data_IF_171385306280
#
_entry.id   IF_171385306280
#
_cell.length_a   1.000
_cell.length_b   1.000
_cell.length_c   1.000
_cell.angle_alpha   90.00
_cell.angle_beta   90.00
_cell.angle_gamma   90.00
#
_symmetry.space_group_name_H-M   'P 1'
#
loop_
_entity.id
_entity.type
_entity.pdbx_description
1 polymer ?
#
# COMPACT_ATOMS: atom_id res chain seq x y z
N UNK A 1 7.30 4.93 3.80
CA UNK A 1 7.56 3.35 2.73
C UNK A 1 8.51 3.48 2.02
N UNK A 2 9.88 2.90 2.03
CA UNK A 2 10.87 2.39 1.07
C UNK A 2 10.04 1.42 0.87
N UNK A 3 9.95 0.89 -0.78
CA UNK A 3 9.83 -0.49 -1.14
C UNK A 3 11.13 -1.57 -0.81
N UNK A 4 10.54 -1.88 -0.17
CA UNK A 4 12.27 -3.22 0.23
C UNK A 4 12.12 -3.67 -0.25
N UNK A 5 12.88 -4.09 -1.63
CA UNK A 5 13.09 -4.69 -2.58
C UNK A 5 14.32 -5.88 -2.36
N UNK A 6 14.74 -6.41 -1.44
CA UNK A 6 16.00 -6.77 -1.23
C UNK A 6 16.35 -8.59 -1.03
N UNK A 7 15.04 -8.99 -1.65
CA UNK A 7 15.23 -10.16 -1.85
C UNK A 7 14.30 -10.66 -3.46
N UNK A 8 14.12 -10.11 -4.44
CA UNK A 8 13.02 -9.96 -5.43
C UNK A 8 14.06 -10.67 -6.71
N UNK A 9 13.93 -12.29 -6.52
CA UNK A 9 14.89 -12.75 -7.88
C UNK A 9 13.37 -12.10 -9.28
N UNK A 10 14.14 -11.64 -9.92
CA UNK A 10 12.54 -11.34 -11.21
C UNK A 10 12.16 -12.56 -12.22
N UNK A 11 11.11 -12.84 -11.66
CA UNK A 11 10.28 -14.31 -11.81
C UNK A 11 10.19 -14.14 -13.61
N UNK A 12 10.03 -13.06 -14.17
CA UNK A 12 9.99 -12.38 -15.84
C UNK A 12 9.53 -11.40 -15.78
N UNK A 13 10.05 -11.29 -17.57
CA UNK A 13 10.34 -9.75 -18.16
C UNK A 13 9.24 -9.84 -19.15
N UNK A 14 8.36 -9.18 -19.74
CA UNK A 14 7.06 -9.24 -20.71
C UNK A 14 7.41 -7.88 -21.35
N UNK A 15 7.49 -8.10 -22.61
CA UNK A 15 7.59 -6.50 -23.07
C UNK A 15 6.04 -5.93 -23.76
N UNK A 16 6.00 -4.84 -23.51
CA UNK A 16 4.70 -4.47 -23.63
C UNK A 16 4.37 -4.11 -25.33
N UNK A 17 3.15 -4.61 -25.89
CA UNK A 17 3.15 -4.22 -27.39
C UNK A 17 3.26 -3.61 -27.52
N UNK A 18 3.81 -2.72 -29.15
CA UNK A 18 3.75 -1.62 -29.56
C UNK A 18 2.15 -1.62 -30.43
N UNK A 19 1.26 -0.65 -30.18
CA UNK A 19 0.37 -0.56 -31.14
C UNK A 19 -0.04 -0.22 -32.64
N UNK A 20 1.51 0.34 -32.76
CA UNK A 20 1.55 0.09 -34.21
C UNK A 20 1.65 1.93 -34.53
N UNK A 21 2.50 2.59 -33.71
CA UNK A 21 2.28 3.77 -33.65
C UNK A 21 2.69 4.47 -34.44
N UNK A 22 2.09 5.20 -35.60
CA UNK A 22 1.80 6.26 -36.63
C UNK A 22 2.77 7.20 -36.84
N UNK A 23 3.63 7.41 -37.03
CA UNK A 23 4.59 8.88 -37.35
C UNK A 23 5.12 9.45 -35.62
N UNK A 24 5.45 8.35 -34.93
CA UNK A 24 5.69 8.49 -33.68
C UNK A 24 6.13 7.33 -33.03
N UNK A 25 6.52 7.33 -31.66
CA UNK A 25 6.93 5.92 -31.12
C UNK A 25 5.85 5.84 -29.85
N UNK A 26 5.79 4.47 -29.74
CA UNK A 26 5.17 4.21 -28.22
C UNK A 26 5.97 4.44 -26.85
N UNK A 27 5.07 5.52 -26.19
CA UNK A 27 5.42 5.66 -24.47
C UNK A 27 4.40 5.11 -23.58
N UNK A 28 4.71 3.89 -23.12
CA UNK A 28 3.67 2.70 -21.70
C UNK A 28 4.57 4.11 -20.75
N UNK A 29 3.12 4.25 -19.69
CA UNK A 29 3.62 5.20 -18.42
C UNK A 29 2.39 4.52 -17.46
N UNK A 30 1.80 4.76 -17.51
CA UNK A 30 0.78 4.34 -16.34
C UNK A 30 0.44 3.32 -16.40
N UNK A 31 0.33 2.71 -14.99
CA UNK A 31 0.33 0.86 -14.25
C UNK A 31 -0.89 0.88 -13.59
N UNK A 32 -1.91 0.03 -13.58
CA UNK A 32 -2.35 -0.24 -12.43
C UNK A 32 -2.95 -1.63 -12.13
N UNK A 33 -2.39 -2.19 -11.25
CA UNK A 33 -3.07 -3.49 -10.67
C UNK A 33 -4.47 -3.32 -10.47
N UNK A 34 -5.75 -4.39 -10.80
CA UNK A 34 -6.98 -4.53 -10.16
C UNK A 34 -7.41 -6.01 -11.15
N UNK A 35 -8.02 -6.31 -9.98
CA UNK A 35 -8.75 -7.59 -10.38
C UNK A 35 -8.10 -8.93 -10.64
N UNK A 36 -7.09 -8.82 -9.89
CA UNK A 36 -5.88 -10.16 -11.00
C UNK A 36 -5.17 -9.95 -12.09
N UNK A 37 -5.02 -8.60 -12.62
CA UNK A 37 -4.67 -7.51 -14.10
C UNK A 37 -3.71 -6.92 -13.69
N UNK A 38 -2.48 -6.89 -14.37
CA UNK A 38 -2.03 -5.47 -14.15
C UNK A 38 -2.76 -4.82 -16.01
N UNK A 39 -2.99 -3.13 -15.82
CA UNK A 39 -3.18 -2.80 -16.77
C UNK A 39 -2.21 -1.53 -17.31
N UNK A 40 -1.59 -1.15 -18.31
CA UNK A 40 -0.67 -0.61 -18.81
C UNK A 40 -1.67 0.40 -19.80
N UNK A 41 -1.13 1.81 -19.41
CA UNK A 41 -2.03 2.89 -20.17
C UNK A 41 -0.59 3.76 -20.82
N UNK A 42 -0.63 4.00 -22.12
CA UNK A 42 -0.04 5.04 -22.82
C UNK A 42 -0.02 5.66 -24.25
N UNK A 43 0.65 6.26 -24.83
CA UNK A 43 0.26 7.34 -26.15
C UNK A 43 1.04 6.76 -27.17
N UNK A 44 1.03 7.01 -28.12
CA UNK A 44 1.45 7.12 -29.27
C UNK A 44 1.38 8.69 -29.46
N UNK A 45 3.10 9.01 -29.37
CA UNK A 45 3.69 10.45 -29.48
C UNK A 45 3.19 11.37 -30.37
N UNK A 46 3.19 11.02 -31.54
CA UNK A 46 2.89 11.57 -33.22
C UNK A 46 4.65 12.41 -33.55
N UNK A 47 5.42 12.16 -33.01
CA UNK A 47 7.04 12.81 -32.78
C UNK A 47 7.97 13.06 -34.14
N UNK A 48 7.40 12.53 -35.22
CA UNK A 48 8.04 12.45 -36.08
C UNK A 48 6.89 13.23 -37.30
N UNK A 49 5.78 12.43 -37.20
CA UNK A 49 4.28 13.36 -38.71
C UNK A 49 4.18 14.54 -38.32
N UNK A 50 4.55 14.88 -36.90
CA UNK A 50 3.70 16.06 -35.81
C UNK A 50 2.36 16.53 -36.71
N UNK A 51 1.58 15.58 -36.90
CA UNK A 51 0.36 15.47 -37.10
C UNK A 51 -0.04 14.81 -35.77
N UNK A 52 -1.38 15.92 -35.40
CA UNK A 52 -2.52 15.27 -34.33
C UNK A 52 -3.36 14.19 -34.61
N UNK A 53 -3.77 14.50 -35.52
CA UNK A 53 -4.39 12.64 -36.28
C UNK A 53 -3.49 11.72 -35.67
N UNK A 54 -2.20 11.42 -35.78
CA UNK A 54 -1.83 10.07 -35.07
C UNK A 54 -1.49 10.48 -33.63
N UNK A 55 -2.15 11.43 -32.94
CA UNK A 55 -2.33 11.02 -31.30
C UNK A 55 -3.16 10.10 -31.10
N UNK A 56 -3.25 8.78 -30.12
CA UNK A 56 -3.56 8.52 -29.69
C UNK A 56 -3.44 7.76 -28.32
N UNK A 57 -4.18 7.20 -27.03
CA UNK A 57 -3.96 6.94 -26.14
C UNK A 57 -4.29 5.21 -26.33
N UNK A 58 -3.59 4.18 -25.62
CA UNK A 58 -3.98 3.12 -25.15
C UNK A 58 -3.71 1.96 -24.32
N UNK A 59 -4.72 1.41 -23.76
CA UNK A 59 -4.65 0.78 -22.76
C UNK A 59 -4.45 -1.07 -22.91
N UNK A 60 -3.39 -1.49 -22.41
CA UNK A 60 -3.62 -3.01 -22.27
C UNK A 60 -3.81 -3.72 -20.99
N UNK A 61 -4.43 -4.64 -21.04
CA UNK A 61 -4.63 -5.31 -20.13
C UNK A 61 -3.55 -6.73 -20.25
N UNK A 62 -2.81 -7.32 -18.94
CA UNK A 62 -1.89 -7.91 -18.85
C UNK A 62 -2.59 -9.08 -17.96
N UNK A 63 -2.56 -10.38 -17.70
CA UNK A 63 -3.27 -11.25 -16.70
C UNK A 63 -1.95 -12.03 -16.43
N UNK A 64 -1.91 -11.66 -15.37
CA UNK A 64 -0.17 -12.60 -14.66
C UNK A 64 -0.84 -14.13 -15.06
N UNK A 65 0.19 -14.91 -14.84
CA UNK A 65 0.04 -16.46 -15.32
C UNK A 65 0.14 -17.36 -17.10
N UNK A 66 -0.69 -16.00 -18.03
CA UNK A 66 -0.92 -16.18 -18.81
C UNK A 66 -0.06 -15.43 -20.18
N UNK A 67 0.36 -14.19 -19.35
CA UNK A 67 1.78 -13.80 -19.83
C UNK A 67 1.50 -13.29 -21.44
N UNK A 68 0.36 -12.42 -21.40
CA UNK A 68 -0.49 -12.29 -22.57
C UNK A 68 -0.99 -10.88 -22.60
N UNK A 69 -0.70 -9.70 -23.47
CA UNK A 69 -1.57 -8.33 -23.17
C UNK A 69 -2.57 -8.49 -24.20
N UNK A 70 -4.05 -7.94 -24.05
CA UNK A 70 -4.82 -7.78 -24.56
C UNK A 70 -5.22 -6.12 -24.70
N UNK A 71 -5.48 -5.47 -25.80
CA UNK A 71 -6.11 -3.85 -26.16
C UNK A 71 -7.02 -3.82 -25.43
N UNK A 72 -7.50 -3.27 -24.37
CA UNK A 72 -8.90 -2.81 -24.05
C UNK A 72 -9.19 -1.53 -24.00
N UNK A 73 -8.59 -0.74 -24.45
CA UNK A 73 -8.89 0.27 -24.65
C UNK A 73 -8.02 1.33 -25.38
N UNK A 74 -8.80 1.84 -26.89
CA UNK A 74 -8.17 2.51 -27.07
C UNK A 74 -9.13 3.99 -27.52
N UNK A 75 -7.94 5.05 -27.95
CA UNK A 75 -9.04 6.79 -28.33
C UNK A 75 -8.29 7.33 -28.59
N UNK A 76 -8.47 8.55 -29.81
CA UNK A 76 -7.91 9.44 -30.03
C UNK A 76 -7.67 10.72 -28.67
N UNK A 77 -6.70 11.72 -29.28
CA UNK A 77 -6.02 12.65 -28.01
C UNK A 77 -6.22 13.92 -29.38
N UNK A 78 -7.26 14.23 -30.51
CA UNK A 78 -7.82 15.40 -31.13
C UNK A 78 -8.98 15.69 -30.77
N UNK A 79 -9.34 15.56 -29.91
CA UNK A 79 -10.63 15.98 -29.01
C UNK A 79 -10.81 16.90 -28.48
N UNK A 80 -11.88 18.39 -28.73
CA UNK A 80 -12.27 19.73 -28.43
C UNK A 80 -11.35 19.76 -26.83
N UNK A 81 -10.45 20.94 -26.50
CA UNK A 81 -10.18 21.13 -25.32
C UNK A 81 -10.15 23.05 -25.05
N UNK A 82 -10.50 23.34 -23.67
CA UNK A 82 -10.69 24.96 -23.66
C UNK A 82 -9.69 25.61 -24.48
N UNK A 83 -10.32 26.98 -24.57
CA UNK A 83 -9.54 27.96 -25.12
C UNK A 83 -8.88 28.43 -23.65
N UNK A 84 -7.71 28.03 -23.03
CA UNK A 84 -7.11 28.54 -21.44
C UNK A 84 -7.20 30.41 -21.49
N UNK A 85 -6.56 30.58 -19.98
CA UNK A 85 -7.09 32.35 -19.53
C UNK A 85 -6.31 33.25 -20.45
N UNK A 86 -5.54 32.72 -21.26
CA UNK A 86 -5.09 33.75 -22.22
C UNK A 86 -5.31 33.86 -23.78
N UNK A 87 -6.14 35.17 -23.80
CA UNK A 87 -7.46 35.30 -24.68
C UNK A 87 -6.11 35.35 -26.02
N UNK A 88 -6.35 33.89 -27.31
CA UNK A 88 -5.71 33.28 -28.62
C UNK A 88 -5.05 32.33 -27.83
N UNK A 89 -4.83 31.87 -26.70
CA UNK A 89 -3.83 30.79 -26.87
C UNK A 89 -4.98 29.72 -26.47
N UNK A 90 -5.36 28.03 -27.96
CA UNK A 90 -5.62 27.49 -27.88
C UNK A 90 -4.65 26.01 -27.31
N UNK A 91 -4.83 24.91 -26.39
CA UNK A 91 -4.09 24.11 -25.81
C UNK A 91 -4.59 22.92 -26.10
N UNK A 92 -4.94 22.33 -27.18
CA UNK A 92 -5.05 20.93 -28.01
C UNK A 92 -3.72 20.30 -27.01
N UNK A 93 -3.71 19.09 -27.29
CA UNK A 93 -2.86 17.60 -26.79
C UNK A 93 -2.42 18.31 -28.52
N UNK A 94 -0.92 18.05 -28.16
CA UNK A 94 0.09 18.56 -29.38
C UNK A 94 1.12 17.39 -29.61
N UNK A 95 1.64 16.91 -30.87
CA UNK A 95 2.54 15.70 -30.89
C UNK A 95 4.20 16.58 -30.64
N UNK A 96 4.98 15.30 -29.80
CA UNK A 96 5.39 15.41 -28.86
C UNK A 96 7.03 16.14 -29.63
N UNK A 97 7.66 16.99 -28.83
CA UNK A 97 8.86 17.50 -29.20
C UNK A 97 10.30 17.28 -28.72
N UNK A 98 11.37 17.45 -29.65
CA UNK A 98 12.52 17.22 -28.99
C UNK A 98 13.16 18.84 -28.33
N UNK A 99 12.48 19.60 -28.96
CA UNK A 99 13.01 21.23 -29.40
C UNK A 99 11.95 22.14 -28.34
N UNK A 100 12.97 23.01 -27.73
CA UNK A 100 11.59 24.23 -26.69
C UNK A 100 10.88 24.82 -28.32
N UNK A 101 9.70 24.76 -28.17
CA UNK A 101 8.89 24.98 -28.45
C UNK A 101 7.87 25.94 -27.65
N UNK A 102 7.41 27.54 -27.96
CA UNK A 102 6.14 28.11 -27.23
C UNK A 102 4.96 28.42 -27.64
N UNK A 103 4.18 27.61 -27.11
CA UNK A 103 2.76 28.38 -27.79
C UNK A 103 2.22 29.67 -27.18
N UNK A 104 2.53 30.08 -26.11
CA UNK A 104 1.87 31.54 -25.75
C UNK A 104 3.50 32.06 -25.52
N UNK A 105 3.51 33.53 -26.17
CA UNK A 105 4.40 33.72 -25.89
C UNK A 105 4.52 35.13 -24.87
N UNK A 106 3.77 35.29 -24.49
CA UNK A 106 3.66 36.54 -23.13
C UNK A 106 4.30 35.63 -21.90
N UNK A 107 5.13 36.73 -21.55
CA UNK A 107 5.57 36.64 -20.33
C UNK A 107 6.27 35.54 -19.70
N UNK A 108 7.76 34.90 -20.84
CA UNK A 108 7.87 33.71 -20.80
C UNK A 108 7.63 32.14 -20.28
N UNK A 109 6.17 32.13 -20.86
CA UNK A 109 5.36 30.91 -20.05
C UNK A 109 5.87 29.91 -21.21
N UNK A 110 5.68 28.99 -20.67
CA UNK A 110 5.45 27.24 -21.39
C UNK A 110 4.97 26.56 -21.18
N UNK A 111 3.53 26.49 -22.15
CA UNK A 111 2.70 25.51 -22.33
C UNK A 111 2.75 25.20 -24.04
N UNK A 112 3.00 23.52 -23.75
CA UNK A 112 2.43 23.09 -24.99
C UNK A 112 2.17 21.76 -24.43
N UNK A 113 0.75 21.37 -24.63
CA UNK A 113 0.41 20.12 -24.13
C UNK A 113 0.31 19.40 -24.67
N UNK A 114 1.56 17.91 -24.25
CA UNK A 114 1.53 17.21 -24.74
C UNK A 114 1.47 15.49 -24.11
N UNK A 115 0.74 14.79 -24.31
CA UNK A 115 -0.58 13.81 -23.53
C UNK A 115 0.74 12.72 -22.83
N UNK A 116 0.40 12.60 -21.69
CA UNK A 116 1.20 11.08 -21.16
C UNK A 116 -0.28 10.28 -20.61
N UNK A 117 -0.86 9.33 -20.63
CA UNK A 117 -1.47 8.66 -19.91
C UNK A 117 -0.92 7.91 -18.37
N UNK A 118 -0.51 8.74 -17.66
CA UNK A 118 0.00 8.57 -16.49
C UNK A 118 -0.62 7.97 -15.53
N UNK A 119 -1.66 8.12 -15.64
CA UNK A 119 -2.28 7.01 -14.08
C UNK A 119 -3.84 6.64 -14.50
N UNK A 120 -4.16 5.15 -14.18
CA UNK A 120 -5.82 4.77 -14.16
C UNK A 120 -6.03 4.12 -12.97
N UNK A 121 -7.44 4.31 -12.35
CA UNK A 121 -7.92 3.69 -11.64
C UNK A 121 -9.04 3.18 -11.90
N UNK A 122 -9.45 2.43 -10.71
CA UNK A 122 -11.11 1.48 -10.90
C UNK A 122 -12.27 2.12 -10.10
N UNK A 123 -13.02 2.39 -10.09
CA UNK A 123 -14.21 2.60 -9.60
C UNK A 123 -14.76 0.94 -9.71
N UNK A 124 -15.86 1.03 -8.33
CA UNK A 124 -16.56 -0.16 -8.01
C UNK A 124 -17.22 -1.01 -8.82
N UNK A 125 -18.17 0.22 -9.87
CA UNK A 125 -18.97 -0.69 -11.19
C UNK A 125 -17.59 -1.22 -12.09
N UNK A 126 -16.54 -1.08 -12.06
CA UNK A 126 -15.27 -1.67 -12.88
C UNK A 126 -15.05 -0.25 -13.77
N UNK A 127 -15.56 0.63 -14.08
CA UNK A 127 -15.58 2.14 -14.23
C UNK A 127 -13.87 2.16 -14.54
N UNK A 128 -13.23 2.57 -15.79
CA UNK A 128 -11.67 3.00 -15.74
C UNK A 128 -11.96 4.25 -15.51
N UNK A 129 -10.89 4.88 -14.75
CA UNK A 129 -10.44 6.76 -14.79
C UNK A 129 -9.51 6.60 -15.39
N UNK A 130 -9.40 7.91 -16.09
CA UNK A 130 -7.96 7.79 -17.17
C UNK A 130 -7.58 9.36 -16.91
N UNK A 131 -5.79 9.25 -15.79
CA UNK A 131 -5.52 10.48 -15.74
C UNK A 131 -4.43 11.14 -16.98
N UNK A 132 -4.61 12.24 -17.33
CA UNK A 132 -3.58 12.39 -18.57
C UNK A 132 -2.56 13.40 -18.13
N UNK A 133 -1.26 13.59 -17.88
CA UNK A 133 -0.57 14.46 -17.32
C UNK A 133 -0.15 15.09 -18.89
N UNK A 134 0.67 16.39 -18.89
CA UNK A 134 1.38 17.25 -19.66
C UNK A 134 2.62 17.15 -19.47
N UNK A 135 3.68 16.10 -20.30
CA UNK A 135 4.73 16.03 -20.46
C UNK A 135 5.53 17.47 -20.20
N UNK A 136 4.99 18.60 -20.78
CA UNK A 136 5.68 20.19 -20.49
C UNK A 136 5.79 20.45 -19.09
N UNK A 137 4.30 19.38 -18.20
CA UNK A 137 4.57 20.04 -16.87
C UNK A 137 5.85 19.36 -16.19
N UNK A 138 6.33 18.09 -17.13
CA UNK A 138 7.87 17.38 -16.33
C UNK A 138 8.85 18.04 -16.87
N UNK A 139 9.13 19.19 -18.49
CA UNK A 139 10.53 19.82 -18.64
C UNK A 139 10.71 20.96 -17.78
N UNK A 140 9.45 21.33 -17.24
CA UNK A 140 9.51 22.46 -16.90
C UNK A 140 9.17 22.84 -15.43
N UNK A 141 9.43 24.14 -14.74
CA UNK A 141 9.07 24.38 -13.39
C UNK A 141 8.99 26.04 -13.62
N UNK A 142 8.32 26.78 -12.33
CA UNK A 142 8.01 27.87 -11.75
C UNK A 142 9.20 28.39 -11.71
N UNK A 143 9.70 29.61 -12.90
CA UNK A 143 10.88 30.44 -12.82
C UNK A 143 12.37 29.57 -13.03
N UNK A 144 11.91 28.52 -13.93
CA UNK A 144 13.06 27.71 -13.93
C UNK A 144 13.91 28.35 -15.40
N UNK A 145 14.94 28.10 -15.65
CA UNK A 145 15.97 28.01 -16.47
C UNK A 145 15.50 26.87 -17.51
N UNK A 146 15.32 27.65 -18.65
CA UNK A 146 15.27 26.73 -20.02
C UNK A 146 15.95 25.82 -20.46
N UNK A 147 16.18 24.37 -20.94
CA UNK A 147 17.21 23.77 -21.52
C UNK A 147 18.39 24.54 -22.10
N UNK A 148 18.37 25.56 -22.81
CA UNK A 148 18.83 26.24 -23.88
C UNK A 148 19.94 27.31 -22.96
N UNK A 149 20.99 27.82 -23.18
CA UNK A 149 21.95 28.43 -22.65
C UNK A 149 21.61 30.03 -23.10
N UNK A 150 20.11 30.66 -22.39
CA UNK A 150 19.92 31.71 -22.35
C UNK A 150 19.67 32.37 -20.45
N UNK A 151 19.51 33.20 -20.20
CA UNK A 151 19.21 33.66 -18.86
C UNK A 151 17.85 33.72 -18.99
N UNK A 152 17.11 33.18 -19.57
CA UNK A 152 15.54 33.62 -19.46
C UNK A 152 15.08 32.62 -18.69
N UNK A 153 14.58 33.25 -17.51
CA UNK A 153 13.46 32.26 -16.72
C UNK A 153 11.84 32.02 -17.61
N UNK A 154 11.70 31.15 -17.18
CA UNK A 154 10.24 30.18 -17.60
C UNK A 154 9.34 29.52 -16.96
N UNK A 155 8.28 29.93 -16.87
CA UNK A 155 7.00 29.56 -16.33
C UNK A 155 6.55 28.11 -16.91
N UNK A 156 6.77 26.82 -16.14
CA UNK A 156 5.78 25.90 -16.78
C UNK A 156 4.61 25.85 -16.53
N UNK A 157 3.85 25.81 -17.51
CA UNK A 157 2.01 25.10 -16.72
C UNK A 157 1.51 23.89 -17.31
N UNK A 158 1.28 22.60 -16.91
CA UNK A 158 1.23 21.40 -17.03
C UNK A 158 -0.40 21.70 -17.59
N UNK A 159 -0.76 21.14 -18.31
CA UNK A 159 -2.24 20.87 -18.46
C UNK A 159 -3.02 19.86 -18.65
N UNK A 160 -2.53 19.04 -17.91
CA UNK A 160 -3.40 17.65 -17.51
C UNK A 160 -5.22 17.24 -18.29
N UNK A 161 -5.50 16.02 -18.20
CA UNK A 161 -6.99 15.96 -18.17
C UNK A 161 -7.49 14.62 -17.10
N UNK A 162 -8.81 15.03 -17.05
CA UNK A 162 -9.09 13.49 -16.09
C UNK A 162 -10.13 13.06 -17.25
N UNK A 163 -9.99 11.78 -17.56
CA UNK A 163 -11.11 10.91 -18.12
C UNK A 163 -11.74 9.50 -17.74
N UNK A 164 -13.21 9.33 -18.04
CA UNK A 164 -13.78 7.95 -17.86
C UNK A 164 -13.89 6.99 -19.09
N UNK A 165 -14.20 5.90 -18.78
CA UNK A 165 -14.08 4.67 -19.60
C UNK A 165 -14.90 3.50 -18.86
N UNK A 166 -16.26 3.41 -19.11
CA UNK A 166 -16.95 2.43 -18.85
C UNK A 166 -16.73 1.14 -19.27
N UNK A 167 -16.96 0.34 -18.51
CA UNK A 167 -16.63 -1.34 -18.60
C UNK A 167 -18.02 -2.16 -19.24
N UNK A 168 -17.60 -2.16 -20.77
CA UNK A 168 -18.21 -3.25 -21.71
C UNK A 168 -17.43 -4.64 -21.48
N UNK A 169 -18.12 -5.76 -20.92
CA UNK A 169 -17.63 -6.95 -20.40
C UNK A 169 -16.09 -7.50 -20.77
N UNK A 170 -15.22 -6.42 -20.51
CA UNK A 170 -14.10 -6.71 -20.27
C UNK A 170 -13.40 -5.60 -21.65
N UNK A 171 -13.94 -4.79 -22.60
CA UNK A 171 -12.78 -4.00 -23.24
C UNK A 171 -14.28 -3.04 -22.45
N UNK A 172 -13.22 -1.10 -22.79
CA UNK A 172 -14.03 -0.25 -22.27
C UNK A 172 -14.30 0.81 -23.30
N UNK A 173 -15.27 1.62 -23.15
CA UNK A 173 -15.92 2.64 -23.77
C UNK A 173 -15.39 3.97 -23.50
N UNK A 174 -14.74 4.91 -23.79
CA UNK A 174 -14.44 6.19 -23.37
C UNK A 174 -15.54 7.16 -23.00
N UNK A 175 -16.00 7.95 -22.18
CA UNK A 175 -16.69 8.70 -22.32
C UNK A 175 -16.97 9.41 -23.44
N UNK A 176 -18.02 10.21 -23.61
CA UNK A 176 -18.47 10.87 -25.09
C UNK A 176 -19.49 11.63 -24.83
N UNK A 177 -19.18 13.03 -25.18
CA UNK A 177 -20.17 14.75 -24.61
C UNK A 177 -20.64 14.49 -23.02
N UNK A 178 -19.74 13.96 -22.11
CA UNK A 178 -19.82 13.97 -20.84
C UNK A 178 -20.32 13.30 -20.11
N UNK A 179 -20.83 11.71 -21.21
CA UNK A 179 -21.71 10.76 -20.98
C UNK A 179 -21.02 9.36 -20.54
N UNK A 180 -21.07 8.83 -19.35
CA UNK A 180 -20.09 7.35 -19.23
C UNK A 180 -20.93 6.81 -18.68
N UNK A 181 -21.25 5.42 -19.64
CA UNK A 181 -22.32 4.36 -19.49
C UNK A 181 -23.44 5.54 -19.25
N UNK A 182 -24.20 4.63 -17.56
CA UNK A 182 -26.10 5.66 -17.77
C UNK A 182 -25.55 7.03 -17.16
N UNK A 183 -24.51 7.05 -16.89
CA UNK A 183 -24.58 9.05 -16.57
C UNK A 183 -23.96 10.04 -17.52
N UNK A 184 -24.65 10.86 -17.18
CA UNK A 184 -24.44 12.22 -18.27
C UNK A 184 -23.64 12.82 -16.90
N UNK A 185 -23.06 14.25 -17.19
CA UNK A 185 -22.53 15.09 -16.22
C UNK A 185 -23.44 16.55 -16.56
N UNK A 186 -22.90 17.74 -15.76
CA UNK A 186 -23.46 18.78 -16.66
C UNK A 186 -22.23 19.47 -17.76
N UNK A 187 -21.07 18.55 -17.78
CA UNK A 187 -20.51 19.08 -18.69
C UNK A 187 -20.36 18.99 -20.06
N UNK A 188 -22.08 18.29 -20.49
CA UNK A 188 -22.53 17.84 -21.77
C UNK A 188 -22.11 19.33 -22.29
N UNK A 189 -21.81 19.31 -23.88
CA UNK A 189 -21.97 20.43 -25.00
C UNK A 189 -21.28 21.36 -24.68
N UNK A 190 -19.99 21.63 -23.78
CA UNK A 190 -19.10 21.95 -23.28
C UNK A 190 -17.99 22.85 -24.77
N UNK A 191 -17.94 21.84 -25.09
CA UNK A 191 -17.02 21.54 -26.18
C UNK A 191 -15.88 21.82 -25.85
N UNK A 192 -15.39 20.67 -25.03
CA UNK A 192 -14.45 20.46 -24.20
C UNK A 192 -14.28 18.64 -24.17
N UNK A 193 -13.21 18.07 -23.92
CA UNK A 193 -13.46 16.57 -23.84
C UNK A 193 -13.79 15.39 -24.79
N UNK A 194 -13.79 14.20 -25.42
CA UNK A 194 -14.13 13.41 -26.19
C UNK A 194 -15.82 13.72 -26.28
N UNK A 195 -16.13 13.76 -27.87
CA UNK A 195 -17.13 14.41 -28.71
C UNK A 195 -18.25 15.60 -28.15
N UNK A 196 -17.14 16.72 -27.63
CA UNK A 196 -17.69 17.68 -27.28
C UNK A 196 -18.10 18.20 -25.77
N UNK A 197 -17.96 17.07 -25.24
CA UNK A 197 -18.56 16.92 -23.18
C UNK A 197 -17.45 16.33 -22.89
N UNK A 198 -17.30 16.80 -21.37
CA UNK A 198 -16.36 16.38 -20.84
C UNK A 198 -16.92 15.72 -19.33
N UNK A 199 -16.48 14.49 -19.20
CA UNK A 199 -17.54 14.11 -17.72
C UNK A 199 -16.69 14.66 -16.38
N UNK A 200 -15.57 14.99 -16.24
CA UNK A 200 -15.32 15.59 -14.99
C UNK A 200 -14.80 17.11 -15.51
N UNK A 201 -16.04 17.97 -15.93
CA UNK A 201 -16.01 19.01 -16.35
C UNK A 201 -15.54 20.46 -15.34
N UNK A 202 -15.60 19.97 -13.77
CA UNK A 202 -14.71 21.05 -12.91
C UNK A 202 -13.82 20.83 -11.95
N UNK A 203 -12.71 20.43 -13.53
CA UNK A 203 -11.18 20.24 -13.01
C UNK A 203 -10.35 22.15 -13.25
N UNK A 204 -11.30 23.06 -13.16
CA UNK A 204 -11.26 23.98 -12.91
C UNK A 204 -9.96 24.68 -12.00
N UNK A 205 -8.85 25.24 -11.97
CA UNK A 205 -8.35 25.64 -10.72
C UNK A 205 -8.65 27.23 -10.56
N UNK A 206 -7.92 27.05 -9.14
CA UNK A 206 -8.39 28.94 -8.96
C UNK A 206 -7.93 29.91 -9.69
N UNK A 207 -7.58 29.83 -10.61
CA UNK A 207 -7.50 30.78 -11.27
C UNK A 207 -8.06 31.06 -12.86
N UNK A 208 -9.19 29.93 -12.62
CA UNK A 208 -10.60 29.40 -13.53
C UNK A 208 -9.79 29.29 -14.57
N UNK A 209 -8.60 28.44 -14.56
CA UNK A 209 -7.90 28.29 -15.85
C UNK A 209 -8.07 26.34 -15.54
N UNK A 210 -9.50 26.19 -16.97
CA UNK A 210 -9.64 24.54 -17.27
C UNK A 210 -8.35 23.98 -17.07
N UNK A 211 -8.54 22.56 -17.11
CA UNK A 211 -6.98 21.55 -17.44
C UNK A 211 -6.16 21.69 -15.99
N UNK A 212 -7.03 21.34 -15.09
CA UNK A 212 -6.29 21.61 -14.04
C UNK A 212 -5.65 20.32 -13.02
N UNK A 213 -6.25 19.55 -13.56
CA UNK A 213 -5.95 17.97 -13.27
C UNK A 213 -4.12 17.61 -13.88
N UNK A 214 -3.38 16.85 -12.93
CA UNK A 214 -1.92 16.75 -13.55
C UNK A 214 -1.36 15.12 -13.17
N UNK A 215 -2.79 14.23 -13.31
CA UNK A 215 -2.92 12.71 -14.23
C UNK A 215 -2.30 11.65 -12.97
N UNK A 216 -2.19 12.45 -12.22
CA UNK A 216 -1.86 11.49 -10.95
C UNK A 216 -3.36 11.20 -10.20
N UNK A 217 -3.53 9.81 -10.13
CA UNK A 217 -4.80 9.33 -9.39
C UNK A 217 -4.76 8.64 -7.87
N UNK A 218 -6.26 9.10 -7.27
CA UNK A 218 -6.18 8.15 -5.99
C UNK A 218 -7.64 8.21 -5.87
N UNK A 219 -8.12 6.18 -5.67
CA UNK A 219 -9.59 6.18 -5.68
C UNK A 219 -9.88 5.18 -4.50
N UNK A 220 -10.65 5.58 -3.13
CA UNK A 220 -10.78 4.70 -1.91
C UNK A 220 -11.81 4.27 -2.68
N UNK A 221 -11.94 2.74 -2.86
CA UNK A 221 -13.44 2.28 -3.39
C UNK A 221 -14.72 1.94 -2.57
N UNK A 222 -15.65 3.09 -2.82
CA UNK A 222 -16.86 3.05 -1.59
C UNK A 222 -16.66 4.90 -1.77
N UNK A 223 -16.05 5.52 -1.95
CA UNK A 223 -15.88 6.56 -1.91
C UNK A 223 -16.74 7.91 -2.54
N UNK A 224 -16.95 7.19 -3.78
CA UNK A 224 -17.69 7.90 -5.19
C UNK A 224 -17.17 9.38 -5.49
N UNK A 225 -15.60 9.41 -4.93
CA UNK A 225 -14.84 10.21 -5.72
C UNK A 225 -13.46 9.71 -5.71
N UNK A 226 -12.89 10.18 -7.04
CA UNK A 226 -11.32 10.30 -7.47
C UNK A 226 -10.66 11.59 -6.93
N UNK A 227 -10.00 11.07 -6.09
CA UNK A 227 -8.51 12.21 -6.32
C UNK A 227 -7.67 12.27 -7.11
N UNK A 228 -7.44 13.92 -7.54
CA UNK A 228 -6.22 13.55 -8.48
C UNK A 228 -5.12 14.78 -8.11
N UNK A 229 -3.92 14.88 -8.43
CA UNK A 229 -2.88 15.65 -8.24
C UNK A 229 -3.46 16.93 -9.12
N UNK A 230 -2.90 18.15 -8.44
CA UNK A 230 -3.98 19.46 -9.11
C UNK A 230 -3.15 20.51 -8.83
N UNK A 231 -3.21 21.45 -10.45
CA UNK A 231 -2.24 22.72 -10.13
C UNK A 231 -3.30 23.49 -9.45
N UNK A 232 -3.06 24.91 -8.89
CA UNK A 232 -3.62 26.01 -7.93
C UNK A 232 -4.92 25.36 -7.59
N UNK A 233 -5.23 24.36 -6.57
CA UNK A 233 -5.96 24.00 -5.83
C UNK A 233 -7.15 25.15 -5.09
N UNK A 234 -6.27 25.85 -4.38
CA UNK A 234 -7.09 26.93 -3.60
C UNK A 234 -6.65 28.79 -3.88
N UNK A 235 -5.02 28.63 -4.36
CA UNK A 235 -5.08 30.01 -5.13
C UNK A 235 -4.35 29.80 -6.09
N UNK A 236 -3.29 30.78 -6.34
CA UNK A 236 -2.93 30.83 -7.98
C UNK A 236 -1.26 30.43 -7.50
N UNK A 237 -0.22 29.55 -8.24
CA UNK A 237 1.03 29.68 -8.43
C UNK A 237 1.32 28.39 -6.85
N UNK A 238 0.09 27.36 -6.41
CA UNK A 238 0.24 26.38 -5.89
C UNK A 238 0.22 24.96 -6.51
N UNK A 239 0.88 24.03 -5.82
CA UNK A 239 0.06 22.48 -5.86
C UNK A 239 -0.51 21.49 -4.91
N UNK A 240 -1.13 20.67 -5.19
CA UNK A 240 -1.77 19.93 -4.71
C UNK A 240 -2.96 18.97 -5.28
N UNK A 241 -3.88 18.73 -4.46
CA UNK A 241 -5.42 17.94 -4.68
C UNK A 241 -6.21 18.34 -4.83
N UNK A 242 -6.85 17.74 -5.91
CA UNK A 242 -8.30 18.03 -5.47
C UNK A 242 -9.31 16.49 -5.84
N UNK A 243 -10.67 16.33 -5.65
CA UNK A 243 -11.43 15.42 -5.32
C UNK A 243 -12.21 15.60 -6.23
N UNK A 244 -12.94 14.78 -7.40
CA UNK A 244 -14.35 15.08 -8.19
C UNK A 244 -15.19 13.62 -8.16
N UNK A 245 -16.11 14.00 -8.13
CA UNK A 245 -17.38 13.04 -8.15
C UNK A 245 -17.39 11.85 -9.04
N UNK A 246 -17.18 10.94 -8.68
CA UNK A 246 -17.80 9.95 -9.95
C UNK A 246 -19.03 9.54 -10.64
N UNK A 247 -19.96 10.53 -10.15
CA UNK A 247 -21.91 10.69 -10.42
C UNK A 247 -21.59 11.80 -10.77
N UNK A 248 -21.34 13.08 -10.67
CA UNK A 248 -21.60 14.35 -11.25
C UNK A 248 -20.53 15.02 -12.11
N UNK A 249 -19.28 14.41 -11.99
CA UNK A 249 -18.34 14.84 -12.62
C UNK A 249 -17.30 16.41 -11.81
N UNK A 250 -18.46 16.66 -10.64
CA UNK A 250 -18.05 17.83 -10.22
C UNK A 250 -16.72 17.18 -9.22
N UNK A 251 -15.88 19.00 -9.15
CA UNK A 251 -15.30 19.15 -7.85
C UNK A 251 -15.97 19.11 -6.74
N UNK A 252 -15.69 18.30 -5.49
CA UNK A 252 -16.10 18.42 -4.11
C UNK A 252 -15.17 18.75 -2.74
N UNK A 253 -13.49 18.92 -3.40
CA UNK A 253 -13.03 19.87 -2.37
C UNK A 253 -11.81 19.94 -3.19
N UNK A 254 -10.92 20.66 -2.72
CA UNK A 254 -9.64 20.66 -2.62
C UNK A 254 -8.86 20.54 -1.85
N UNK A 255 -7.20 20.42 -1.94
CA UNK A 255 -5.98 20.46 -0.57
C UNK A 255 -4.82 21.15 -0.62
N UNK A 256 -4.08 22.12 -0.49
CA UNK A 256 -3.18 22.92 -1.11
C UNK A 256 -2.04 21.88 -0.08
N UNK A 257 -0.79 21.41 -0.90
CA UNK A 257 0.15 20.81 -0.93
C UNK A 257 1.47 21.98 -0.45
N UNK A 258 1.48 22.68 -1.31
CA UNK A 258 2.78 24.12 -1.00
C UNK A 258 1.81 25.08 -2.01
N UNK A 259 2.49 26.37 -1.03
CA UNK A 259 2.22 27.26 -1.52
C UNK A 259 3.00 28.19 -2.61
N UNK A 260 2.97 29.36 -3.47
CA UNK A 260 3.49 29.81 -4.31
C UNK A 260 5.03 30.35 -3.66
N UNK A 261 5.34 30.35 -2.51
CA UNK A 261 6.53 31.01 -2.09
C UNK A 261 7.71 30.18 -1.50
N UNK A 262 7.36 28.94 -1.83
CA UNK A 262 8.48 27.76 -2.11
C UNK A 262 9.25 28.48 -3.12
N UNK A 263 11.14 28.34 -2.93
CA UNK A 263 11.68 29.06 -3.84
C UNK A 263 11.82 27.51 -4.60
N UNK A 264 11.76 27.12 -5.95
CA UNK A 264 11.85 25.63 -6.70
C UNK A 264 10.84 25.01 -6.53
N UNK A 265 9.73 24.92 -6.18
CA UNK A 265 8.43 24.08 -6.15
C UNK A 265 7.52 25.60 -6.80
N UNK A 266 7.46 25.06 -7.85
CA UNK A 266 5.73 26.26 -8.27
C UNK A 266 5.17 25.67 -9.36
N UNK A 267 4.38 26.04 -10.10
CA UNK A 267 3.61 25.49 -11.33
C UNK A 267 3.89 25.16 -12.61
N UNK A 268 3.59 23.63 -12.37
CA UNK A 268 3.81 22.92 -13.74
C UNK A 268 2.94 21.77 -12.93
N UNK A 269 3.77 20.19 -13.03
CA UNK A 269 3.92 18.92 -12.50
C UNK A 269 4.31 18.63 -11.56
N UNK A 270 4.36 19.30 -10.54
CA UNK A 270 5.04 19.45 -8.82
C UNK A 270 4.56 18.84 -8.14
N UNK A 271 3.20 18.01 -8.32
CA UNK A 271 3.00 16.88 -7.19
C UNK A 271 3.05 15.89 -8.19
N UNK A 272 3.50 14.63 -8.19
CA UNK A 272 3.54 13.51 -9.19
C UNK A 272 2.23 12.48 -8.61
N UNK A 273 2.36 11.19 -8.25
CA UNK A 273 1.29 10.47 -7.99
C UNK A 273 0.86 10.70 -6.29
N UNK A 274 -0.15 10.44 -6.78
CA UNK A 274 -0.89 9.90 -5.27
C UNK A 274 -1.75 8.24 -4.82
N UNK A 275 -0.70 8.00 -3.75
CA UNK A 275 -1.06 6.42 -3.34
C UNK A 275 -2.23 6.88 -2.09
N UNK A 276 -3.19 5.70 -1.98
CA UNK A 276 -3.73 6.05 -0.66
C UNK A 276 -3.66 4.91 0.48
N UNK A 277 -3.11 5.38 1.38
CA UNK A 277 -2.44 4.77 2.63
C UNK A 277 -3.39 4.41 3.94
N UNK A 278 -3.89 2.80 4.01
CA UNK A 278 -3.97 2.37 4.34
C UNK A 278 -3.39 2.13 5.72
N UNK A 279 -3.52 2.68 7.05
CA UNK A 279 -2.82 1.91 8.32
C UNK A 279 -2.54 0.82 8.22
N UNK A 280 -1.77 0.28 8.41
CA UNK A 280 -1.21 -1.28 8.48
C UNK A 280 -2.32 -2.16 9.28
N UNK A 281 -2.79 -3.02 8.79
CA UNK A 281 -3.77 -3.98 9.50
C UNK A 281 -3.09 -4.36 10.77
N UNK A 282 -3.45 -3.98 12.32
CA UNK A 282 -3.01 -4.49 12.95
C UNK A 282 -2.59 -5.90 13.39
N UNK A 283 -1.60 -6.34 14.55
CA UNK A 283 -1.01 -7.36 14.94
C UNK A 283 -1.49 -8.04 16.26
N UNK A 284 -2.28 -8.65 16.56
CA UNK A 284 -2.72 -9.26 17.71
C UNK A 284 -1.39 -10.05 17.78
N UNK A 285 -0.47 -10.58 19.07
CA UNK A 285 -0.29 -11.68 19.54
C UNK A 285 -0.40 -11.93 21.15
N UNK A 286 -0.03 -13.33 21.87
CA UNK A 286 -0.13 -13.89 23.18
C UNK A 286 -0.77 -15.11 23.03
N UNK A 287 -1.93 -15.45 23.96
CA UNK A 287 -2.39 -16.22 23.85
C UNK A 287 -2.95 -16.46 25.63
N UNK A 288 -1.69 -17.47 26.02
CA UNK A 288 -2.38 -18.05 27.45
C UNK A 288 -1.32 -18.47 28.17
N UNK A 289 -1.12 -18.28 29.70
CA UNK A 289 -0.23 -19.22 30.77
C UNK A 289 -1.46 -20.09 31.25
N UNK A 290 -0.68 -21.25 31.89
CA UNK A 290 -1.54 -22.51 32.26
C UNK A 290 -0.92 -23.05 33.40
N UNK A 291 -1.82 -23.93 33.98
CA UNK A 291 -1.25 -24.71 35.19
C UNK A 291 -0.81 -26.47 34.28
N UNK A 292 -0.24 -26.29 33.75
CA UNK A 292 0.73 -28.06 33.59
C UNK A 292 0.50 -28.72 34.15
N UNK A 293 -0.63 -29.64 34.98
CA UNK A 293 -0.55 -29.90 36.42
C UNK A 293 -0.31 -31.95 35.88
N UNK A 294 0.22 -32.28 34.77
CA UNK A 294 1.02 -33.04 34.49
C UNK A 294 2.56 -33.25 34.47
N UNK A 295 2.96 -31.69 33.45
CA UNK A 295 4.20 -31.61 33.47
C UNK A 295 4.81 -32.13 31.88
N UNK A 296 3.54 -32.39 31.55
CA UNK A 296 4.00 -32.43 29.80
C UNK A 296 4.37 -31.06 28.53
N UNK A 297 4.36 -30.29 28.79
CA UNK A 297 4.42 -28.91 28.16
C UNK A 297 3.42 -28.78 27.27
N UNK A 298 2.30 -29.38 27.07
CA UNK A 298 0.92 -29.36 26.25
C UNK A 298 -0.08 -28.62 27.17
N UNK A 299 -1.09 -28.34 26.70
CA UNK A 299 -2.59 -27.48 27.29
C UNK A 299 -3.30 -29.06 26.85
N UNK A 300 -3.72 -29.72 28.19
CA UNK A 300 -4.67 -31.09 28.17
C UNK A 300 -5.87 -30.25 28.47
N UNK A 301 -7.25 -30.92 28.32
CA UNK A 301 -8.48 -30.86 28.97
C UNK A 301 -8.63 -30.36 30.47
N UNK A 302 -8.85 -29.58 31.01
CA UNK A 302 -9.13 -29.71 32.55
C UNK A 302 -7.63 -28.85 32.92
N UNK A 303 -6.20 -28.53 32.17
CA UNK A 303 -5.99 -27.54 32.76
C UNK A 303 -5.63 -26.03 32.83
N UNK A 304 -6.07 -25.86 34.19
CA UNK A 304 -6.65 -24.49 34.57
C UNK A 304 -5.49 -23.15 33.79
N UNK A 305 -5.96 -22.01 33.28
CA UNK A 305 -5.18 -21.03 33.28
C UNK A 305 -5.03 -20.20 34.97
N UNK A 306 -3.76 -19.71 34.42
CA UNK A 306 -3.13 -18.87 35.63
C UNK A 306 -3.40 -17.69 35.93
N UNK A 307 -4.41 -17.13 35.87
CA UNK A 307 -4.80 -15.59 35.95
C UNK A 307 -3.90 -14.84 37.15
N UNK A 308 -3.77 -13.10 36.70
CA UNK A 308 -2.96 -12.24 37.64
C UNK A 308 -1.72 -12.26 37.18
N UNK A 309 -0.97 -12.79 36.61
CA UNK A 309 0.14 -12.56 36.23
C UNK A 309 0.84 -12.01 34.92
N UNK A 310 1.35 -10.69 35.69
CA UNK A 310 2.03 -10.10 34.29
C UNK A 310 2.92 -10.31 33.50
N UNK A 311 2.28 -10.17 32.24
CA UNK A 311 3.31 -10.80 31.21
C UNK A 311 3.83 -9.19 30.77
N UNK A 312 5.28 -9.37 30.52
CA UNK A 312 5.75 -7.94 30.20
C UNK A 312 6.19 -8.44 28.09
N UNK A 313 6.12 -7.54 27.34
CA UNK A 313 6.38 -7.05 26.45
C UNK A 313 7.47 -6.10 26.27
N UNK A 314 8.89 -6.66 25.33
CA UNK A 314 9.86 -5.87 25.40
C UNK A 314 10.25 -5.95 23.28
N UNK A 315 10.46 -4.63 23.40
CA UNK A 315 11.69 -4.10 21.55
C UNK A 315 12.51 -3.46 22.22
N UNK A 316 13.70 -2.97 21.14
CA UNK A 316 15.02 -2.42 21.84
C UNK A 316 14.66 -0.69 22.32
N UNK A 317 13.31 -0.20 21.66
CA UNK A 317 12.92 0.73 22.14
C UNK A 317 12.01 1.35 23.04
N UNK A 318 11.34 0.22 23.88
CA UNK A 318 10.83 0.03 25.39
C UNK A 318 9.64 -1.19 25.51
N UNK A 319 8.86 -0.44 26.37
CA UNK A 319 8.71 -1.98 27.12
C UNK A 319 6.63 -1.88 26.82
N UNK A 320 5.93 -2.78 27.02
CA UNK A 320 4.63 -2.48 27.67
C UNK A 320 3.95 -3.85 28.35
N UNK A 321 2.97 -3.55 29.38
CA UNK A 321 2.56 -5.31 29.71
C UNK A 321 0.87 -5.05 29.98
N UNK A 322 0.89 -5.98 30.16
CA UNK A 322 -0.53 -6.87 30.15
C UNK A 322 -0.62 -7.61 31.39
N UNK A 323 -2.02 -8.35 31.84
CA UNK A 323 -2.25 -9.12 32.70
C UNK A 323 -3.02 -10.46 32.56
N UNK A 324 -2.55 -11.46 32.69
CA UNK A 324 -3.67 -12.44 32.18
C UNK A 324 -4.59 -12.68 33.06
N UNK A 325 -5.74 -13.23 32.26
CA UNK A 325 -6.90 -13.16 32.80
C UNK A 325 -8.22 -13.96 32.33
N UNK A 326 -9.28 -14.40 32.45
CA UNK A 326 -10.33 -15.38 32.36
C UNK A 326 -9.41 -16.45 32.53
N UNK A 327 -8.89 -17.31 31.53
CA UNK A 327 -8.82 -18.61 31.80
C UNK A 327 -6.80 -18.24 31.32
N UNK A 328 -6.26 -17.60 32.05
CA UNK A 328 -4.42 -17.68 31.56
C UNK A 328 -4.71 -16.12 30.82
N UNK A 329 -5.51 -15.96 29.75
CA UNK A 329 -5.47 -15.10 28.97
C UNK A 329 -4.42 -14.16 29.06
N UNK A 330 -3.66 -13.95 27.73
CA UNK A 330 -2.97 -12.25 27.61
C UNK A 330 -2.75 -12.23 26.24
N UNK A 331 -3.03 -10.61 25.76
CA UNK A 331 -2.62 -10.10 24.26
C UNK A 331 -2.19 -8.61 24.30
N UNK A 332 -1.36 -8.42 23.28
CA UNK A 332 -0.88 -7.45 22.41
C UNK A 332 -0.49 -6.79 21.30
N UNK A 333 -1.33 -5.95 21.11
CA UNK A 333 -1.24 -5.22 19.91
C UNK A 333 0.49 -4.58 19.58
N UNK A 334 0.80 -5.24 18.75
CA UNK A 334 2.19 -4.83 18.22
C UNK A 334 2.50 -4.73 16.15
N UNK A 335 3.47 -4.00 16.41
CA UNK A 335 4.26 -3.70 14.76
C UNK A 335 4.48 -5.04 13.94
N UNK A 336 4.56 -4.86 13.02
CA UNK A 336 4.82 -5.93 11.89
C UNK A 336 6.32 -5.70 11.83
N UNK A 337 6.71 -7.10 11.51
CA UNK A 337 8.51 -7.37 11.22
C UNK A 337 9.39 -6.61 12.11
N UNK A 338 8.53 -7.12 13.09
CA UNK A 338 9.24 -6.81 14.61
C UNK A 338 9.40 -7.51 15.77
N UNK A 339 10.90 -7.74 15.77
CA UNK A 339 11.03 -8.73 17.07
C UNK A 339 10.39 -8.29 18.56
N UNK A 340 9.87 -9.33 19.60
CA UNK A 340 9.62 -8.57 20.38
C UNK A 340 9.78 -9.80 21.55
N UNK A 341 10.40 -9.65 22.53
CA UNK A 341 11.17 -10.22 23.93
C UNK A 341 9.99 -10.26 24.84
N UNK A 342 9.00 -11.44 25.25
CA UNK A 342 7.99 -11.08 26.20
C UNK A 342 8.58 -12.48 27.44
N UNK A 343 8.35 -11.95 28.36
CA UNK A 343 8.67 -12.63 29.41
C UNK A 343 7.35 -12.47 30.83
N UNK A 344 7.00 -13.47 31.96
CA UNK A 344 6.63 -13.66 32.58
C UNK A 344 7.21 -14.25 33.64
N UNK A 345 6.97 -13.67 34.89
CA UNK A 345 7.83 -13.76 36.11
C UNK A 345 7.36 -15.47 36.80
N UNK A 346 8.14 -16.31 36.95
CA UNK A 346 7.57 -17.81 37.61
C UNK A 346 6.86 -17.34 38.69
N UNK A 347 5.31 -17.80 38.48
CA UNK A 347 4.66 -17.85 39.81
C UNK A 347 5.14 -18.32 41.29
N UNK A 348 4.69 -18.42 42.70
CA UNK A 348 5.34 -18.88 43.53
C UNK A 348 4.70 -19.92 43.42
N UNK A 349 5.90 -20.94 43.91
CA UNK A 349 5.40 -22.63 44.00
C UNK A 349 5.78 -23.22 42.52
N UNK A 350 5.70 -22.64 41.67
CA UNK A 350 6.02 -23.17 40.00
C UNK A 350 7.24 -23.25 39.42
N UNK A 351 7.44 -24.12 38.66
CA UNK A 351 8.74 -24.11 37.53
C UNK A 351 8.01 -24.03 36.23
N UNK A 352 8.88 -23.64 35.37
CA UNK A 352 8.87 -23.74 34.03
C UNK A 352 8.34 -24.92 33.58
N UNK A 353 7.48 -25.21 33.19
CA UNK A 353 7.28 -26.55 32.22
C UNK A 353 8.44 -26.69 31.15
N UNK A 354 8.73 -27.95 31.04
CA UNK A 354 9.33 -28.52 29.90
C UNK A 354 8.81 -28.21 28.19
N UNK A 355 9.38 -27.31 27.47
CA UNK A 355 9.10 -27.08 26.35
C UNK A 355 9.78 -28.37 25.40
N UNK A 356 8.00 -29.14 24.54
CA UNK A 356 8.17 -30.82 24.41
C UNK A 356 8.83 -30.10 22.71
N UNK A 357 9.62 -31.33 22.40
CA UNK A 357 10.10 -31.09 21.22
C UNK A 357 9.93 -31.84 20.39
N UNK A 358 8.58 -32.75 19.90
CA UNK A 358 8.65 -33.48 19.08
C UNK A 358 7.19 -33.23 17.95
N UNK A 359 7.63 -33.08 16.73
CA UNK A 359 6.99 -32.70 15.54
C UNK A 359 5.70 -33.20 15.49
N UNK A 360 4.74 -32.28 15.01
CA UNK A 360 3.15 -32.66 14.52
C UNK A 360 3.02 -33.66 13.24
N UNK A 361 2.46 -35.48 13.44
CA UNK A 361 2.20 -35.88 12.72
C UNK A 361 0.83 -35.93 12.49
N UNK A 362 0.00 -36.23 11.40
CA UNK A 362 -1.56 -36.39 11.35
C UNK A 362 -2.18 -37.36 11.87
N UNK A 363 -1.50 -38.09 12.81
CA UNK A 363 -2.51 -39.30 13.83
C UNK A 363 -2.58 -38.50 15.66
N UNK A 364 -1.43 -37.42 15.74
CA UNK A 364 -1.19 -36.79 16.79
C UNK A 364 -1.70 -35.53 16.76
N UNK A 365 -2.67 -34.99 17.00
CA UNK A 365 -3.35 -33.60 17.26
C UNK A 365 -2.82 -33.01 18.33
N UNK A 366 -1.98 -33.45 19.45
CA UNK A 366 -1.66 -33.29 20.80
C UNK A 366 0.02 -33.22 20.82
N UNK A 367 0.87 -32.84 19.78
CA UNK A 367 2.24 -32.33 19.85
C UNK A 367 2.82 -31.25 19.66
N UNK A 368 3.91 -31.22 20.42
CA UNK A 368 4.91 -29.84 20.84
C UNK A 368 5.70 -29.51 20.04
N UNK A 369 5.46 -28.45 19.17
CA UNK A 369 6.42 -28.09 18.56
C UNK A 369 6.74 -25.86 18.38
N UNK A 370 8.30 -25.73 18.29
CA UNK A 370 8.26 -24.61 18.59
C UNK A 370 8.06 -23.77 17.34
N UNK A 371 7.93 -24.30 16.13
CA UNK A 371 7.17 -23.28 14.55
C UNK A 371 6.10 -23.59 14.70
N UNK A 372 5.30 -24.32 15.01
CA UNK A 372 3.95 -24.75 14.37
C UNK A 372 2.93 -25.13 15.44
N UNK A 373 2.48 -24.35 16.32
CA UNK A 373 1.51 -24.96 17.37
C UNK A 373 0.83 -24.03 17.94
N UNK A 374 -0.03 -24.67 18.58
CA UNK A 374 -1.59 -23.53 19.04
C UNK A 374 -1.49 -24.22 20.72
N UNK A 375 -1.08 -25.23 21.70
CA UNK A 375 -0.93 -25.67 22.65
C UNK A 375 -0.36 -26.41 23.33
N UNK A 376 0.87 -25.76 22.83
CA UNK A 376 2.00 -26.20 23.56
C UNK A 376 3.04 -24.83 24.08
N UNK A 377 3.81 -25.13 25.19
CA UNK A 377 4.77 -23.76 25.98
C UNK A 377 6.13 -23.36 24.95
N UNK A 378 6.21 -22.32 24.95
CA UNK A 378 7.29 -21.25 23.47
C UNK A 378 8.25 -21.24 24.87
N UNK A 379 7.65 -20.82 25.62
CA UNK A 379 8.97 -20.50 26.95
C UNK A 379 10.29 -21.12 27.20
N UNK A 380 11.13 -20.04 27.01
CA UNK A 380 12.48 -20.70 27.73
C UNK A 380 13.04 -19.98 28.59
N UNK A 381 13.88 -20.56 29.32
CA UNK A 381 14.96 -19.93 30.36
C UNK A 381 15.82 -18.98 30.14
N UNK A 382 15.46 -17.77 30.46
CA UNK A 382 16.86 -16.99 29.90
C UNK A 382 17.19 -16.35 31.12
N UNK A 383 18.25 -16.67 31.67
CA UNK A 383 18.94 -16.08 33.01
C UNK A 383 17.57 -16.26 34.22
N UNK A 384 16.99 -17.18 33.84
CA UNK A 384 16.36 -17.51 34.95
C UNK A 384 14.75 -16.89 34.68
N UNK A 385 14.66 -16.32 33.99
CA UNK A 385 13.35 -15.80 33.46
C UNK A 385 12.68 -16.49 32.16
N UNK A 386 11.12 -16.58 32.67
CA UNK A 386 10.57 -17.35 31.36
C UNK A 386 10.43 -16.79 29.95
N UNK A 387 10.91 -16.39 28.93
CA UNK A 387 11.13 -15.92 27.91
C UNK A 387 10.88 -16.49 26.71
N UNK A 388 10.01 -15.70 25.79
CA UNK A 388 9.69 -15.89 24.00
C UNK A 388 9.63 -14.94 23.48
N UNK A 389 10.90 -15.22 22.40
CA UNK A 389 11.66 -14.51 21.47
C UNK A 389 10.49 -14.82 20.00
N UNK A 390 10.07 -13.93 19.84
CA UNK A 390 9.36 -13.77 18.46
C UNK A 390 9.30 -12.56 17.44
N UNK A 391 9.14 -12.71 16.29
CA UNK A 391 9.56 -11.60 15.18
C UNK A 391 8.06 -12.38 14.57
N UNK A 392 7.09 -10.90 14.45
CA UNK A 392 5.88 -10.96 13.91
C UNK A 392 6.29 -10.71 12.66
N UNK A 393 5.45 -11.57 11.99
CA UNK A 393 5.06 -11.40 10.23
C UNK A 393 4.92 -9.81 9.86
N UNK A 394 4.20 -10.02 8.57
CA UNK A 394 3.54 -8.49 7.68
C UNK A 394 1.79 -8.32 8.52
N UNK A 395 1.40 -6.76 8.09
CA UNK A 395 0.17 -6.52 8.75
C UNK A 395 -0.84 -7.54 8.84
N UNK A 396 -1.20 -7.58 9.81
CA UNK A 396 -2.62 -8.35 10.01
C UNK A 396 -2.32 -9.68 10.46
N UNK A 397 -0.98 -10.57 10.17
CA UNK A 397 -0.55 -11.66 10.53
C UNK A 397 -0.65 -11.57 12.29
N UNK A 398 -1.96 -12.09 12.97
CA UNK A 398 -2.01 -12.29 14.33
C UNK A 398 -1.38 -13.78 14.30
N UNK A 399 -0.39 -13.83 15.94
CA UNK A 399 -0.25 -15.00 16.37
C UNK A 399 -0.68 -15.33 17.86
N UNK A 400 -1.74 -16.37 17.86
CA UNK A 400 -1.82 -16.53 19.07
C UNK A 400 -1.65 -17.98 19.64
N UNK A 401 -0.31 -18.21 19.56
CA UNK A 401 0.31 -19.67 19.86
C UNK A 401 1.61 -19.14 20.63
N UNK A 402 1.72 -18.09 21.53
CA UNK A 402 2.76 -17.61 22.65
C UNK A 402 2.21 -18.06 23.73
N UNK A 403 2.85 -18.80 24.44
CA UNK A 403 2.13 -19.55 25.73
C UNK A 403 3.29 -20.32 26.82
N UNK A 404 2.73 -19.88 27.94
CA UNK A 404 3.82 -20.02 28.79
C UNK A 404 3.00 -20.94 29.58
N UNK A 405 3.32 -22.14 30.08
CA UNK A 405 2.98 -23.36 30.31
C UNK A 405 4.03 -23.59 32.15
N UNK A 406 3.26 -23.88 32.86
CA UNK A 406 4.11 -23.60 34.76
C UNK A 406 3.59 -25.38 35.23
N UNK A 407 4.33 -25.71 36.04
CA UNK A 407 4.14 -26.73 36.54
C UNK A 407 4.43 -27.13 38.23
N UNK A 408 3.57 -27.25 39.03
CA UNK A 408 4.15 -27.05 40.42
C UNK A 408 5.29 -28.47 40.68
N UNK A 409 6.27 -28.27 41.53
CA UNK A 409 6.87 -29.53 41.90
C UNK A 409 6.24 -30.34 42.81
N UNK A 410 6.43 -32.15 41.73
CA UNK A 410 5.47 -33.01 43.12
C UNK A 410 6.51 -32.48 44.23
N UNK A 411 5.73 -32.33 45.34
CA UNK A 411 6.10 -32.16 46.52
C UNK A 411 6.68 -33.96 47.23
N UNK A 412 8.11 -33.70 47.25
CA UNK A 412 8.58 -35.37 47.03
C UNK A 412 8.02 -36.31 47.98
N UNK A 413 7.47 -37.17 47.74
CA UNK A 413 7.21 -38.45 48.26
C UNK A 413 8.35 -38.73 48.43
N UNK A 414 8.99 -38.85 49.56
CA UNK A 414 10.47 -39.64 50.47
C UNK A 414 9.55 -40.96 50.54
N UNK A 415 9.89 -41.98 49.55
CA UNK A 415 9.77 -43.29 49.66
C UNK A 415 10.41 -44.19 51.38
N UNK A 416 10.15 -43.94 52.48
CA UNK A 416 10.92 -44.46 53.26
C UNK A 416 11.52 -45.83 52.71
N UNK A 417 12.13 -46.55 52.15
CA UNK A 417 12.34 -48.03 52.46
C UNK A 417 12.84 -48.36 53.95
N UNK A 418 12.37 -48.66 54.62
CA UNK A 418 12.51 -49.65 55.66
C UNK A 418 13.28 -50.77 55.41
N UNK A 419 14.79 -50.67 55.45
CA UNK A 419 15.44 -51.69 55.66
C UNK A 419 15.87 -52.05 57.33
N UNK A 420 14.76 -53.54 57.01
CA UNK A 420 15.16 -54.13 58.03
C UNK A 420 16.64 -54.41 58.44
N UNK A 421 17.19 -54.56 59.27
CA UNK A 421 18.65 -55.11 59.31
C UNK A 421 18.30 -56.61 59.71
N UNK A 422 19.46 -57.30 58.69
CA UNK A 422 19.87 -58.57 58.89
C UNK A 422 21.12 -58.55 60.38
N UNK A 423 20.85 -58.47 61.54
CA UNK A 423 21.63 -59.18 62.43
C UNK A 423 22.84 -58.41 62.96
N UNK A 424 22.98 -57.66 63.70
CA UNK A 424 24.20 -57.48 64.56
C UNK A 424 25.42 -57.30 64.00
N UNK A 425 26.42 -56.48 64.26
CA UNK A 425 26.84 -55.67 65.38
C UNK A 425 27.39 -54.17 65.07
N UNK A 426 27.17 -53.52 66.09
CA UNK A 426 27.80 -52.19 66.22
C UNK A 426 27.00 -51.08 65.87
N UNK A 427 26.85 -50.06 66.99
CA UNK A 427 25.81 -48.79 66.98
C UNK A 427 26.59 -47.59 66.56
N UNK A 428 26.63 -47.22 65.28
CA UNK A 428 27.09 -46.02 64.93
C UNK A 428 25.64 -45.47 63.77
N UNK A 429 25.20 -44.44 64.37
CA UNK A 429 24.09 -44.13 63.15
C UNK A 429 24.72 -43.32 62.12
N UNK A 430 25.27 -43.17 61.33
CA UNK A 430 25.31 -42.11 60.22
C UNK A 430 24.44 -41.82 59.28
N UNK A 431 23.86 -41.02 59.29
CA UNK A 431 22.79 -40.51 58.16
C UNK A 431 23.66 -39.91 57.36
N UNK A 432 24.05 -40.61 56.22
CA UNK A 432 24.09 -39.51 55.13
C UNK A 432 23.13 -39.37 54.22
N UNK A 433 22.75 -37.88 53.96
CA UNK A 433 21.93 -37.05 52.93
C UNK A 433 22.18 -37.14 52.18
N UNK A 434 21.98 -38.13 50.83
CA UNK A 434 22.52 -38.18 49.41
C UNK A 434 21.35 -37.38 48.55
N UNK A 435 21.41 -35.82 48.42
CA UNK A 435 20.67 -34.91 47.63
C UNK A 435 21.53 -35.47 46.14
N UNK A 436 20.17 -36.03 45.07
CA UNK A 436 20.66 -36.15 44.21
C UNK A 436 19.54 -34.65 43.81
#
# INVERSE_FOLDING_TARGET
YSLNIPAGTLASSNVIPDPGCVGGAWRPFGLKYYRDSLYVGGVCDAQSSQLKSDLQAYVYRFTPGGNTFTQVLVFPLDYPRPNGPNAGCNYPWNPWLDTLSTVCTTAARMMYPQAMLSDIEFDIDGTMILGLNDRTGHQFGYDNYGPTSSNTLYHGRGLGDILRATNNNGTFVLENNATSGSLTTAGANNNQGPGGGEFYYDDDGADQSQEAAVGGLALLPGRGEVGTTFRDPVSTVEGGVAWLSNTTGRKTRTYELYPGSTAYFGKSAGVGDLELLSDPAPIEIGNRVWDDLNGNGTQDPGEPGLNGLTVTLQTPTGSSTTTTSGDGNYYFAVEPYTTYTMTVATPVGYQLTAANTTALDAANLTSNHAISDTIDSDALLVSGTPTILYTTGGPGQNNHSLDFGFVQPVDGQVDMLNVVPAVADNPALAVAKQLN
#
